data_IF_304555367972
#
_entry.id   IF_304555367972
#
_cell.length_a   1.000
_cell.length_b   1.000
_cell.length_c   1.000
_cell.angle_alpha   90.00
_cell.angle_beta   90.00
_cell.angle_gamma   90.00
#
_symmetry.space_group_name_H-M   'P 1'
#
loop_
_entity.id
_entity.type
_entity.pdbx_description
1 polymer ?
#
# COMPACT_ATOMS: atom_id res chain seq x y z
N UNK A 446 10.41 -17.67 4.74
CA UNK A 446 11.70 -18.13 4.25
C UNK A 446 12.79 -17.11 4.53
N UNK A 447 13.55 -17.34 5.61
CA UNK A 447 14.59 -16.40 6.00
C UNK A 447 15.71 -16.39 4.96
N UNK A 448 16.28 -15.21 4.75
CA UNK A 448 17.39 -15.02 3.82
C UNK A 448 18.46 -14.16 4.46
N UNK A 449 19.71 -14.46 4.10
CA UNK A 449 20.88 -13.78 4.66
C UNK A 449 21.77 -13.24 3.55
N UNK A 450 21.15 -12.70 2.49
CA UNK A 450 21.89 -12.18 1.35
C UNK A 450 22.32 -10.75 1.66
N UNK A 451 23.56 -10.60 2.14
CA UNK A 451 24.10 -9.28 2.39
C UNK A 451 24.33 -8.54 1.08
N UNK A 452 24.17 -7.22 1.08
CA UNK A 452 24.40 -6.45 -0.16
C UNK A 452 25.88 -6.24 -0.40
N UNK A 453 26.18 -5.69 -1.58
CA UNK A 453 27.56 -5.44 -1.97
C UNK A 453 28.13 -4.25 -1.19
N UNK A 454 29.44 -4.07 -1.34
CA UNK A 454 30.13 -2.99 -0.63
C UNK A 454 29.64 -1.62 -1.09
N UNK A 455 29.46 -1.45 -2.40
CA UNK A 455 29.05 -0.15 -2.93
C UNK A 455 27.67 0.23 -2.44
N UNK A 456 26.75 -0.73 -2.37
CA UNK A 456 25.38 -0.44 -1.99
C UNK A 456 25.27 0.06 -0.55
N UNK A 457 26.25 -0.29 0.30
CA UNK A 457 26.20 0.13 1.69
C UNK A 457 26.23 1.65 1.84
N UNK A 458 27.07 2.32 1.04
CA UNK A 458 27.13 3.78 1.09
C UNK A 458 25.80 4.39 0.64
N UNK A 459 25.19 3.80 -0.38
CA UNK A 459 23.87 4.28 -0.83
C UNK A 459 22.84 4.12 0.27
N UNK A 460 22.85 2.96 0.95
CA UNK A 460 21.90 2.72 2.03
C UNK A 460 22.12 3.70 3.19
N UNK A 461 23.39 3.96 3.52
CA UNK A 461 23.67 4.92 4.59
C UNK A 461 23.21 6.33 4.20
N UNK A 462 23.43 6.73 2.95
CA UNK A 462 22.95 8.03 2.50
C UNK A 462 21.43 8.12 2.55
N UNK A 463 20.75 7.05 2.14
CA UNK A 463 19.29 7.02 2.22
C UNK A 463 18.82 7.12 3.66
N UNK A 464 19.48 6.40 4.58
CA UNK A 464 19.11 6.47 5.98
C UNK A 464 19.30 7.87 6.54
N UNK A 465 20.42 8.51 6.18
CA UNK A 465 20.66 9.87 6.65
C UNK A 465 19.63 10.85 6.11
N UNK A 466 19.27 10.71 4.83
CA UNK A 466 18.24 11.56 4.25
C UNK A 466 16.89 11.33 4.93
N UNK A 467 16.60 10.08 5.28
CA UNK A 467 15.40 9.77 6.06
C UNK A 467 15.44 10.44 7.42
N UNK A 468 16.61 10.50 8.05
CA UNK A 468 16.73 11.16 9.35
C UNK A 468 16.37 12.63 9.26
N UNK A 469 16.88 13.32 8.24
CA UNK A 469 16.58 14.71 8.03
C UNK A 469 16.96 15.61 9.21
N UNK A 470 16.05 16.50 9.58
CA UNK A 470 16.30 17.42 10.70
C UNK A 470 15.81 16.94 12.06
N UNK A 471 15.31 15.71 12.19
CA UNK A 471 14.75 15.25 13.46
C UNK A 471 15.78 14.35 14.15
N UNK A 472 16.72 14.99 14.85
CA UNK A 472 17.81 14.27 15.49
C UNK A 472 17.34 13.54 16.74
N UNK A 473 16.51 14.19 17.56
CA UNK A 473 16.12 13.67 18.86
C UNK A 473 14.63 13.41 18.91
N UNK A 474 14.25 12.39 19.67
CA UNK A 474 12.85 12.01 19.83
C UNK A 474 12.69 11.41 21.23
N UNK A 475 11.43 11.26 21.63
CA UNK A 475 11.12 10.69 22.93
C UNK A 475 10.01 9.65 22.79
N UNK A 476 10.01 8.63 23.63
CA UNK A 476 8.97 7.60 23.54
C UNK A 476 7.64 8.13 24.05
N UNK A 477 6.57 7.47 23.63
CA UNK A 477 5.23 7.83 24.06
C UNK A 477 4.82 7.01 25.27
N UNK A 478 3.97 7.61 26.12
CA UNK A 478 3.48 6.93 27.29
C UNK A 478 2.50 5.83 26.89
N UNK A 479 2.30 4.88 27.81
CA UNK A 479 1.45 3.72 27.48
C UNK A 479 0.03 4.18 27.21
N UNK A 480 -0.49 5.12 28.01
CA UNK A 480 -1.86 5.58 27.83
C UNK A 480 -2.03 6.25 26.47
N UNK A 481 -1.07 7.09 26.08
CA UNK A 481 -1.15 7.77 24.79
C UNK A 481 -1.11 6.77 23.65
N UNK A 482 -0.25 5.75 23.76
CA UNK A 482 -0.19 4.71 22.73
C UNK A 482 -1.50 3.95 22.64
N UNK A 483 -2.10 3.64 23.79
CA UNK A 483 -3.37 2.91 23.83
C UNK A 483 -4.49 3.72 23.17
N UNK A 484 -4.60 5.00 23.52
CA UNK A 484 -5.54 5.86 22.81
C UNK A 484 -5.11 6.20 21.39
N UNK A 485 -3.89 5.87 20.99
CA UNK A 485 -3.48 6.04 19.61
C UNK A 485 -4.17 5.01 18.73
N UNK A 486 -4.72 5.45 17.60
CA UNK A 486 -5.39 4.56 16.67
C UNK A 486 -6.68 4.01 17.28
N UNK A 533 -0.08 -7.57 26.01
CA UNK A 533 -0.15 -7.97 24.60
C UNK A 533 1.24 -7.91 23.97
N UNK A 534 1.28 -8.05 22.65
CA UNK A 534 2.52 -8.00 21.89
C UNK A 534 2.62 -6.81 20.96
N UNK A 535 1.50 -6.37 20.39
CA UNK A 535 1.53 -5.25 19.45
C UNK A 535 1.90 -3.96 20.16
N UNK A 536 1.42 -3.80 21.40
CA UNK A 536 1.57 -2.52 22.10
C UNK A 536 3.04 -2.18 22.34
N UNK A 537 3.85 -3.18 22.71
CA UNK A 537 5.22 -2.90 23.14
C UNK A 537 6.06 -2.31 22.03
N UNK A 538 5.81 -2.74 20.78
CA UNK A 538 6.51 -2.18 19.63
C UNK A 538 5.80 -0.94 19.10
N UNK A 539 4.46 -0.94 19.15
CA UNK A 539 3.69 0.18 18.64
C UNK A 539 4.02 1.46 19.40
N UNK A 540 4.19 1.37 20.72
CA UNK A 540 4.43 2.55 21.54
C UNK A 540 5.59 3.38 21.00
N UNK A 541 6.59 2.73 20.42
CA UNK A 541 7.72 3.44 19.84
C UNK A 541 7.54 3.68 18.34
N UNK A 542 7.01 2.69 17.60
CA UNK A 542 6.97 2.80 16.15
C UNK A 542 5.95 3.83 15.68
N UNK A 543 4.83 3.96 16.38
CA UNK A 543 3.83 4.97 16.02
C UNK A 543 4.41 6.37 16.18
N UNK A 544 5.09 6.61 17.31
CA UNK A 544 5.72 7.90 17.53
C UNK A 544 6.80 8.17 16.49
N UNK A 545 7.63 7.17 16.18
CA UNK A 545 8.68 7.36 15.20
C UNK A 545 8.10 7.71 13.84
N UNK A 546 7.05 6.99 13.43
CA UNK A 546 6.41 7.29 12.14
C UNK A 546 5.83 8.69 12.14
N UNK A 547 5.06 9.03 13.17
CA UNK A 547 4.40 10.34 13.22
C UNK A 547 5.40 11.47 13.21
N UNK A 548 6.54 11.29 13.87
CA UNK A 548 7.53 12.36 13.96
C UNK A 548 8.35 12.46 12.68
N UNK A 549 9.05 11.39 12.32
CA UNK A 549 9.98 11.46 11.20
C UNK A 549 9.25 11.25 9.88
N UNK A 550 8.53 10.14 9.75
CA UNK A 550 7.95 9.78 8.45
C UNK A 550 6.82 10.72 8.03
N UNK A 551 6.26 11.48 8.96
CA UNK A 551 5.23 12.46 8.64
C UNK A 551 5.74 13.89 8.76
N UNK A 552 7.02 14.10 8.49
CA UNK A 552 7.62 15.43 8.59
C UNK A 552 7.56 16.15 7.24
N UNK A 553 8.03 17.40 7.24
CA UNK A 553 7.97 18.22 6.04
C UNK A 553 8.84 17.66 4.93
N UNK A 554 10.05 17.20 5.27
CA UNK A 554 11.03 16.72 4.31
C UNK A 554 10.90 15.24 4.00
N UNK A 555 9.88 14.56 4.56
CA UNK A 555 9.66 13.15 4.27
C UNK A 555 8.25 12.89 3.76
N UNK A 556 7.55 13.92 3.29
CA UNK A 556 6.24 13.75 2.69
C UNK A 556 6.29 13.38 1.22
N UNK A 557 7.47 13.45 0.59
CA UNK A 557 7.57 13.17 -0.83
C UNK A 557 7.35 11.69 -1.13
N UNK A 558 7.72 10.81 -0.21
CA UNK A 558 7.66 9.38 -0.45
C UNK A 558 6.77 8.60 0.51
N UNK A 559 6.67 9.03 1.78
CA UNK A 559 5.90 8.30 2.78
C UNK A 559 4.43 8.66 2.65
N UNK A 560 3.76 8.03 1.67
CA UNK A 560 2.33 8.23 1.49
C UNK A 560 1.60 7.43 2.56
N UNK A 561 2.09 6.24 2.91
CA UNK A 561 1.44 5.42 3.94
C UNK A 561 1.17 6.18 5.23
N UNK A 562 -0.10 6.34 5.60
CA UNK A 562 -0.42 7.14 6.76
C UNK A 562 -1.30 8.35 6.50
N UNK A 563 -2.11 8.28 5.45
CA UNK A 563 -2.99 9.40 5.08
C UNK A 563 -4.33 8.85 4.64
N UNK A 564 -5.33 9.74 4.65
CA UNK A 564 -6.69 9.34 4.33
C UNK A 564 -6.82 8.95 2.86
N UNK A 565 -7.81 8.12 2.52
CA UNK A 565 -7.96 7.75 1.11
C UNK A 565 -8.18 8.92 0.18
N UNK A 566 -8.86 9.98 0.62
CA UNK A 566 -8.96 11.17 -0.21
C UNK A 566 -7.59 11.79 -0.43
N UNK A 567 -6.78 11.83 0.63
CA UNK A 567 -5.41 12.31 0.50
C UNK A 567 -4.59 11.41 -0.42
N UNK A 568 -4.81 10.10 -0.32
CA UNK A 568 -4.12 9.16 -1.20
C UNK A 568 -4.47 9.42 -2.66
N UNK A 569 -5.76 9.62 -2.94
CA UNK A 569 -6.18 9.91 -4.31
C UNK A 569 -5.59 11.22 -4.80
N UNK A 570 -5.59 12.25 -3.96
CA UNK A 570 -5.00 13.53 -4.34
C UNK A 570 -3.52 13.39 -4.65
N UNK A 571 -2.79 12.67 -3.78
CA UNK A 571 -1.38 12.45 -4.02
C UNK A 571 -1.11 11.68 -5.29
N UNK A 572 -1.91 10.65 -5.55
CA UNK A 572 -1.74 9.84 -6.76
C UNK A 572 -1.98 10.70 -8.00
N UNK A 573 -3.05 11.50 -7.99
CA UNK A 573 -3.34 12.34 -9.14
C UNK A 573 -2.25 13.38 -9.35
N UNK A 574 -1.75 13.99 -8.26
CA UNK A 574 -0.65 14.94 -8.38
C UNK A 574 0.59 14.27 -8.95
N UNK A 575 0.91 13.05 -8.48
CA UNK A 575 2.10 12.37 -8.96
C UNK A 575 1.98 12.01 -10.43
N UNK A 576 0.80 11.53 -10.85
CA UNK A 576 0.63 11.18 -12.25
C UNK A 576 0.64 12.42 -13.12
N UNK A 577 0.12 13.54 -12.63
CA UNK A 577 0.20 14.79 -13.38
C UNK A 577 1.65 15.25 -13.53
N UNK A 578 2.43 15.10 -12.45
CA UNK A 578 3.85 15.47 -12.50
C UNK A 578 4.61 14.58 -13.47
N UNK A 579 4.34 13.28 -13.48
CA UNK A 579 5.04 12.34 -14.35
C UNK A 579 4.42 12.23 -15.73
N UNK A 580 3.37 13.00 -16.03
CA UNK A 580 2.71 12.99 -17.34
C UNK A 580 2.28 11.58 -17.75
N UNK A 581 1.66 10.87 -16.81
CA UNK A 581 1.17 9.51 -17.05
C UNK A 581 2.29 8.54 -17.40
N UNK A 582 3.51 8.83 -16.95
CA UNK A 582 4.67 7.96 -17.17
C UNK A 582 5.16 7.49 -15.80
N UNK A 583 4.56 6.41 -15.30
CA UNK A 583 4.86 5.88 -13.97
C UNK A 583 4.99 4.37 -14.06
N UNK A 584 5.63 3.79 -13.04
CA UNK A 584 5.81 2.35 -12.95
C UNK A 584 5.33 1.89 -11.58
N UNK A 585 4.85 0.65 -11.53
CA UNK A 585 4.29 0.08 -10.32
C UNK A 585 5.18 -1.05 -9.82
N UNK A 586 5.33 -1.14 -8.50
CA UNK A 586 6.13 -2.17 -7.87
C UNK A 586 5.22 -3.06 -7.03
N UNK A 587 5.35 -4.37 -7.21
CA UNK A 587 4.55 -5.35 -6.48
C UNK A 587 5.51 -6.36 -5.86
N UNK A 588 5.61 -6.36 -4.54
CA UNK A 588 6.52 -7.23 -3.82
C UNK A 588 5.76 -8.46 -3.30
N UNK A 589 6.45 -9.58 -3.26
CA UNK A 589 5.87 -10.85 -2.81
C UNK A 589 6.55 -11.23 -1.50
N UNK A 590 5.77 -11.21 -0.41
CA UNK A 590 6.25 -11.59 0.91
C UNK A 590 7.50 -10.81 1.31
N UNK A 591 7.35 -9.48 1.35
CA UNK A 591 8.46 -8.63 1.72
C UNK A 591 8.91 -8.87 3.16
N UNK A 592 7.96 -9.01 4.08
CA UNK A 592 8.32 -9.26 5.47
C UNK A 592 8.97 -10.63 5.62
N UNK A 593 8.63 -11.57 4.74
CA UNK A 593 9.23 -12.89 4.69
C UNK A 593 10.45 -13.01 3.82
N UNK A 594 10.93 -11.91 3.25
CA UNK A 594 12.08 -11.93 2.36
C UNK A 594 13.15 -10.89 2.68
N UNK A 595 12.86 -9.89 3.52
CA UNK A 595 13.86 -8.91 3.88
C UNK A 595 15.00 -9.60 4.61
N UNK A 596 16.23 -9.24 4.25
CA UNK A 596 17.40 -9.92 4.77
C UNK A 596 17.83 -9.33 6.12
N UNK A 597 18.70 -10.05 6.82
CA UNK A 597 19.18 -9.60 8.11
C UNK A 597 19.98 -8.30 7.99
N UNK A 598 20.82 -8.20 6.95
CA UNK A 598 21.60 -6.99 6.75
C UNK A 598 20.69 -5.79 6.51
N UNK A 599 19.68 -5.95 5.65
CA UNK A 599 18.73 -4.87 5.42
C UNK A 599 18.00 -4.49 6.70
N UNK A 600 17.54 -5.49 7.46
CA UNK A 600 16.80 -5.21 8.69
C UNK A 600 17.66 -4.46 9.70
N UNK A 601 18.91 -4.85 9.83
CA UNK A 601 19.80 -4.26 10.84
C UNK A 601 20.51 -3.00 10.35
N UNK A 602 20.40 -2.65 9.07
CA UNK A 602 21.04 -1.45 8.56
C UNK A 602 20.09 -0.39 8.02
N UNK A 603 18.80 -0.70 7.89
CA UNK A 603 17.83 0.31 7.49
C UNK A 603 16.92 0.64 8.67
N UNK A 604 16.10 -0.33 9.09
CA UNK A 604 15.09 -0.07 10.10
C UNK A 604 15.72 0.20 11.46
N UNK A 605 16.64 -0.67 11.89
CA UNK A 605 17.28 -0.48 13.19
C UNK A 605 18.05 0.83 13.23
N UNK A 606 18.79 1.13 12.17
CA UNK A 606 19.54 2.38 12.11
C UNK A 606 18.61 3.58 12.19
N UNK A 607 17.52 3.55 11.43
CA UNK A 607 16.59 4.67 11.42
C UNK A 607 15.97 4.87 12.79
N UNK A 608 15.53 3.78 13.42
CA UNK A 608 14.91 3.87 14.74
C UNK A 608 15.89 4.40 15.77
N UNK A 609 17.13 3.91 15.75
CA UNK A 609 18.11 4.34 16.74
C UNK A 609 18.47 5.82 16.54
N UNK A 610 18.61 6.24 15.28
CA UNK A 610 18.91 7.65 15.01
C UNK A 610 17.73 8.55 15.37
N UNK A 611 16.49 8.06 15.20
CA UNK A 611 15.32 8.87 15.51
C UNK A 611 15.09 9.00 17.00
N UNK A 612 15.28 7.93 17.76
CA UNK A 612 14.92 7.96 19.17
C UNK A 612 16.09 8.45 20.03
N UNK A 613 15.78 8.76 21.28
CA UNK A 613 16.76 9.31 22.19
C UNK A 613 17.77 8.24 22.60
N UNK A 614 19.00 8.63 22.94
CA UNK A 614 19.99 7.62 23.34
C UNK A 614 19.58 6.81 24.55
N UNK A 615 18.86 7.42 25.49
CA UNK A 615 18.49 6.73 26.72
C UNK A 615 17.50 5.59 26.47
N UNK A 616 16.86 5.59 25.29
CA UNK A 616 15.94 4.53 24.92
C UNK A 616 16.56 3.52 23.94
N UNK A 617 17.88 3.55 23.79
CA UNK A 617 18.52 2.70 22.79
C UNK A 617 18.32 1.22 23.12
N UNK A 618 18.47 0.85 24.40
CA UNK A 618 18.41 -0.56 24.77
C UNK A 618 17.04 -1.15 24.47
N UNK A 619 15.98 -0.43 24.82
CA UNK A 619 14.62 -0.93 24.62
C UNK A 619 14.33 -1.12 23.13
N UNK A 620 14.70 -0.13 22.32
CA UNK A 620 14.40 -0.20 20.88
C UNK A 620 15.23 -1.29 20.23
N UNK A 621 16.49 -1.46 20.66
CA UNK A 621 17.33 -2.49 20.07
C UNK A 621 16.82 -3.87 20.46
N UNK A 622 16.35 -4.03 21.69
CA UNK A 622 15.76 -5.30 22.11
C UNK A 622 14.49 -5.59 21.32
N UNK A 623 13.66 -4.58 21.09
CA UNK A 623 12.44 -4.78 20.31
C UNK A 623 12.76 -5.17 18.87
N UNK A 624 13.76 -4.52 18.28
CA UNK A 624 14.18 -4.88 16.93
C UNK A 624 14.73 -6.30 16.88
N UNK A 625 15.53 -6.69 17.88
CA UNK A 625 16.04 -8.04 17.93
C UNK A 625 14.92 -9.06 18.05
N UNK A 626 13.90 -8.76 18.87
CA UNK A 626 12.73 -9.64 18.95
C UNK A 626 12.01 -9.71 17.61
N UNK A 627 11.91 -8.58 16.91
CA UNK A 627 11.25 -8.57 15.60
C UNK A 627 11.99 -9.45 14.61
N UNK A 628 13.33 -9.37 14.61
CA UNK A 628 14.13 -10.10 13.63
C UNK A 628 13.93 -11.60 13.78
N UNK A 629 13.97 -12.10 15.01
CA UNK A 629 13.82 -13.52 15.27
C UNK A 629 12.36 -13.90 15.49
N UNK A 654 5.91 -3.92 11.57
CA UNK A 654 4.62 -4.19 10.95
C UNK A 654 4.45 -3.37 9.67
N UNK A 655 3.82 -2.20 9.81
CA UNK A 655 3.58 -1.32 8.68
C UNK A 655 4.85 -0.54 8.34
N UNK A 656 5.51 0.06 9.34
CA UNK A 656 6.66 0.91 9.02
C UNK A 656 7.80 0.18 8.31
N UNK A 657 7.97 -1.12 8.59
CA UNK A 657 9.06 -1.86 7.96
C UNK A 657 8.90 -1.90 6.44
N UNK A 658 7.69 -2.15 5.95
CA UNK A 658 7.45 -2.20 4.52
C UNK A 658 7.74 -0.86 3.87
N UNK A 659 7.30 0.24 4.49
CA UNK A 659 7.57 1.57 3.96
C UNK A 659 9.07 1.85 3.94
N UNK A 660 9.79 1.45 4.99
CA UNK A 660 11.22 1.66 5.03
C UNK A 660 11.92 0.85 3.93
N UNK A 661 11.49 -0.39 3.72
CA UNK A 661 12.08 -1.19 2.64
C UNK A 661 11.81 -0.57 1.28
N UNK A 662 10.59 -0.08 1.07
CA UNK A 662 10.25 0.54 -0.22
C UNK A 662 11.09 1.80 -0.44
N UNK A 663 11.25 2.61 0.61
CA UNK A 663 12.07 3.80 0.50
C UNK A 663 13.53 3.47 0.22
N UNK A 664 14.05 2.43 0.88
CA UNK A 664 15.43 2.00 0.63
C UNK A 664 15.61 1.54 -0.80
N UNK A 665 14.66 0.77 -1.33
CA UNK A 665 14.78 0.28 -2.70
C UNK A 665 14.66 1.44 -3.69
N UNK A 666 13.78 2.40 -3.41
CA UNK A 666 13.68 3.57 -4.27
C UNK A 666 14.97 4.38 -4.25
N UNK A 667 15.57 4.55 -3.07
CA UNK A 667 16.84 5.26 -2.98
C UNK A 667 17.94 4.53 -3.73
N UNK A 668 17.97 3.20 -3.63
CA UNK A 668 18.96 2.43 -4.37
C UNK A 668 18.79 2.60 -5.87
N UNK A 669 17.54 2.52 -6.35
CA UNK A 669 17.29 2.71 -7.77
C UNK A 669 17.71 4.10 -8.23
N UNK A 670 17.38 5.13 -7.44
CA UNK A 670 17.75 6.50 -7.81
C UNK A 670 19.26 6.68 -7.82
N UNK A 671 19.94 6.09 -6.85
CA UNK A 671 21.40 6.17 -6.80
C UNK A 671 22.03 5.47 -8.00
N UNK A 672 21.49 4.31 -8.38
CA UNK A 672 22.03 3.62 -9.54
C UNK A 672 21.74 4.37 -10.83
N UNK A 673 20.60 5.06 -10.91
CA UNK A 673 20.26 5.76 -12.14
C UNK A 673 21.17 6.97 -12.36
N UNK A 674 21.39 7.76 -11.30
CA UNK A 674 22.19 8.98 -11.37
C UNK A 674 23.25 8.93 -10.27
N UNK A 675 24.37 8.27 -10.52
CA UNK A 675 25.42 8.18 -9.48
C UNK A 675 26.19 9.46 -9.27
N UNK A 676 26.11 10.42 -10.19
CA UNK A 676 26.86 11.66 -10.08
C UNK A 676 26.12 12.78 -9.36
N UNK A 677 24.85 12.61 -9.00
CA UNK A 677 24.14 13.70 -8.35
C UNK A 677 24.28 13.58 -6.83
N UNK A 678 24.02 14.68 -6.14
CA UNK A 678 24.13 14.70 -4.69
C UNK A 678 23.03 13.84 -4.08
N UNK A 679 23.31 13.15 -2.96
CA UNK A 679 22.29 12.26 -2.39
C UNK A 679 21.01 12.97 -1.98
N UNK A 680 21.11 14.20 -1.47
CA UNK A 680 19.91 14.92 -1.07
C UNK A 680 19.02 15.22 -2.27
N UNK A 681 19.62 15.68 -3.37
CA UNK A 681 18.87 15.95 -4.59
C UNK A 681 18.28 14.67 -5.17
N UNK A 682 19.05 13.57 -5.09
CA UNK A 682 18.53 12.29 -5.56
C UNK A 682 17.31 11.86 -4.77
N UNK A 683 17.38 11.96 -3.43
CA UNK A 683 16.27 11.54 -2.60
C UNK A 683 15.08 12.48 -2.72
N UNK A 684 15.31 13.74 -3.09
CA UNK A 684 14.18 14.67 -3.19
C UNK A 684 13.19 14.25 -4.28
N UNK A 685 13.61 13.38 -5.20
CA UNK A 685 12.78 12.88 -6.29
C UNK A 685 12.00 11.63 -5.94
N UNK A 686 12.07 11.15 -4.69
CA UNK A 686 11.37 9.93 -4.29
C UNK A 686 9.87 10.13 -4.42
N UNK A 687 9.23 9.25 -5.19
CA UNK A 687 7.81 9.36 -5.44
C UNK A 687 7.01 8.71 -4.33
N UNK A 688 5.68 8.67 -4.47
CA UNK A 688 4.85 8.05 -3.43
C UNK A 688 5.13 6.58 -3.27
N UNK A 689 5.19 6.15 -2.00
CA UNK A 689 5.43 4.76 -1.64
C UNK A 689 4.56 4.43 -0.44
N UNK A 690 3.92 3.26 -0.47
CA UNK A 690 3.05 2.84 0.64
C UNK A 690 3.14 1.32 0.77
N UNK A 691 4.02 0.86 1.66
CA UNK A 691 4.13 -0.56 1.91
C UNK A 691 4.53 -1.34 0.68
N UNK A 692 3.75 -2.39 0.39
CA UNK A 692 4.03 -3.26 -0.75
C UNK A 692 3.77 -2.59 -2.09
N UNK A 693 3.12 -1.43 -2.10
CA UNK A 693 2.81 -0.72 -3.33
C UNK A 693 3.52 0.63 -3.34
N UNK A 694 3.83 1.11 -4.54
CA UNK A 694 4.53 2.37 -4.69
C UNK A 694 4.58 2.78 -6.13
N UNK A 695 5.07 4.00 -6.34
CA UNK A 695 5.18 4.58 -7.67
C UNK A 695 6.61 5.06 -7.89
N UNK A 696 7.06 4.98 -9.15
CA UNK A 696 8.41 5.39 -9.51
C UNK A 696 8.42 5.81 -10.96
N UNK A 697 9.52 6.45 -11.37
CA UNK A 697 9.68 6.83 -12.76
C UNK A 697 9.91 5.61 -13.64
N UNK A 698 9.35 5.64 -14.85
CA UNK A 698 9.44 4.54 -15.78
C UNK A 698 10.83 4.41 -16.41
N UNK A 699 11.71 5.39 -16.22
CA UNK A 699 13.03 5.35 -16.83
C UNK A 699 13.96 4.35 -16.16
N UNK A 700 13.56 3.78 -15.03
CA UNK A 700 14.41 2.82 -14.31
C UNK A 700 13.67 1.50 -14.26
N UNK A 701 12.85 1.22 -15.27
CA UNK A 701 12.06 0.00 -15.28
C UNK A 701 12.95 -1.24 -15.35
N UNK A 702 13.98 -1.20 -16.19
CA UNK A 702 14.87 -2.35 -16.34
C UNK A 702 15.92 -2.39 -15.24
N UNK A 703 16.39 -1.23 -14.78
CA UNK A 703 17.44 -1.22 -13.76
C UNK A 703 16.92 -1.57 -12.38
N UNK A 704 15.61 -1.55 -12.17
CA UNK A 704 15.06 -1.90 -10.86
C UNK A 704 15.30 -3.38 -10.56
N UNK A 705 15.24 -4.24 -11.58
CA UNK A 705 15.45 -5.66 -11.35
C UNK A 705 16.87 -5.94 -10.86
N UNK A 706 17.85 -5.25 -11.44
CA UNK A 706 19.24 -5.43 -11.03
C UNK A 706 19.46 -4.95 -9.60
N UNK A 707 18.81 -3.84 -9.21
CA UNK A 707 18.91 -3.37 -7.84
C UNK A 707 18.32 -4.38 -6.86
N UNK A 708 17.16 -4.95 -7.21
CA UNK A 708 16.55 -5.97 -6.35
C UNK A 708 17.45 -7.20 -6.24
N UNK A 709 18.09 -7.60 -7.34
CA UNK A 709 19.02 -8.72 -7.29
C UNK A 709 20.22 -8.41 -6.40
N UNK A 710 20.72 -7.18 -6.46
CA UNK A 710 21.85 -6.81 -5.61
C UNK A 710 21.47 -6.89 -4.13
N UNK A 711 20.30 -6.39 -3.78
CA UNK A 711 19.85 -6.48 -2.38
C UNK A 711 19.40 -7.90 -2.05
N UNK A 712 18.99 -8.66 -3.06
CA UNK A 712 18.48 -9.99 -2.88
C UNK A 712 16.97 -10.10 -2.79
N UNK A 713 16.24 -9.12 -3.30
CA UNK A 713 14.80 -9.09 -3.28
C UNK A 713 14.24 -9.39 -4.66
N UNK A 714 12.98 -9.82 -4.70
CA UNK A 714 12.30 -10.10 -5.95
C UNK A 714 11.32 -8.98 -6.23
N UNK A 715 11.36 -8.43 -7.44
CA UNK A 715 10.56 -7.27 -7.81
C UNK A 715 9.71 -7.61 -9.03
N UNK A 716 8.46 -7.14 -9.01
CA UNK A 716 7.58 -7.27 -10.16
C UNK A 716 7.17 -5.88 -10.61
N UNK A 717 7.36 -5.59 -11.90
CA UNK A 717 7.16 -4.26 -12.45
C UNK A 717 6.28 -4.38 -13.68
N UNK A 718 5.39 -3.42 -13.87
CA UNK A 718 4.54 -3.40 -15.06
C UNK A 718 4.45 -1.98 -15.60
N UNK A 719 4.62 -1.84 -16.91
CA UNK A 719 4.55 -0.54 -17.55
C UNK A 719 3.13 0.00 -17.47
N UNK A 720 3.00 1.30 -17.23
CA UNK A 720 1.68 1.92 -17.17
C UNK A 720 1.03 1.84 -18.54
N UNK A 721 -0.23 1.40 -18.58
CA UNK A 721 -0.99 1.30 -19.81
C UNK A 721 -2.35 1.97 -19.63
N UNK A 722 -2.63 3.08 -20.31
CA UNK A 722 -3.95 3.71 -20.16
C UNK A 722 -5.10 2.83 -20.59
N UNK A 723 -4.89 1.89 -21.52
CA UNK A 723 -5.97 1.03 -21.97
C UNK A 723 -6.48 0.14 -20.85
N UNK A 724 -5.59 -0.40 -20.04
CA UNK A 724 -5.97 -1.29 -18.94
C UNK A 724 -5.96 -0.59 -17.59
N UNK A 725 -5.70 0.71 -17.55
CA UNK A 725 -5.70 1.44 -16.30
C UNK A 725 -4.40 1.25 -15.55
N UNK A 726 -4.35 1.87 -14.36
CA UNK A 726 -3.17 1.80 -13.50
C UNK A 726 -3.54 1.12 -12.20
N UNK A 727 -2.68 0.20 -11.75
CA UNK A 727 -2.89 -0.56 -10.53
C UNK A 727 -2.08 0.08 -9.39
N UNK A 728 -2.75 0.38 -8.29
CA UNK A 728 -2.07 0.98 -7.13
C UNK A 728 -2.95 0.78 -5.91
N UNK A 729 -2.41 0.12 -4.89
CA UNK A 729 -3.13 -0.13 -3.63
C UNK A 729 -4.44 -0.86 -3.87
N UNK A 730 -4.42 -1.80 -4.82
CA UNK A 730 -5.65 -2.51 -5.24
C UNK A 730 -6.72 -1.54 -5.72
N UNK A 731 -6.30 -0.39 -6.24
CA UNK A 731 -7.20 0.63 -6.77
C UNK A 731 -6.86 0.89 -8.23
N UNK A 732 -7.90 1.10 -9.03
CA UNK A 732 -7.75 1.28 -10.48
C UNK A 732 -8.13 2.71 -10.80
N UNK A 733 -7.20 3.44 -11.43
CA UNK A 733 -7.45 4.80 -11.90
C UNK A 733 -7.92 4.73 -13.34
N UNK A 734 -9.19 5.10 -13.57
CA UNK A 734 -9.77 4.96 -14.90
C UNK A 734 -9.09 5.89 -15.90
N UNK A 735 -8.87 7.14 -15.51
CA UNK A 735 -8.20 8.12 -16.38
C UNK A 735 -7.46 9.12 -15.52
N UNK A 736 -6.29 8.76 -14.99
CA UNK A 736 -5.59 9.65 -14.07
C UNK A 736 -5.12 10.96 -14.70
N UNK A 737 -5.08 11.03 -16.03
CA UNK A 737 -4.65 12.26 -16.69
C UNK A 737 -5.59 13.42 -16.40
N UNK A 738 -6.89 13.16 -16.39
CA UNK A 738 -7.90 14.20 -16.21
C UNK A 738 -8.69 14.05 -14.92
N UNK A 739 -9.26 12.88 -14.68
CA UNK A 739 -10.14 12.65 -13.54
C UNK A 739 -9.44 11.83 -12.48
N UNK A 740 -9.86 12.01 -11.23
CA UNK A 740 -9.33 11.26 -10.10
C UNK A 740 -10.25 10.13 -9.67
N UNK A 741 -11.24 9.79 -10.49
CA UNK A 741 -12.16 8.71 -10.15
C UNK A 741 -11.40 7.39 -10.04
N UNK A 742 -11.72 6.62 -9.01
CA UNK A 742 -10.97 5.39 -8.74
C UNK A 742 -11.93 4.34 -8.19
N UNK A 743 -11.56 3.08 -8.40
CA UNK A 743 -12.43 1.95 -8.10
C UNK A 743 -11.57 0.83 -7.53
N UNK A 744 -12.24 -0.16 -6.93
CA UNK A 744 -11.55 -1.34 -6.45
C UNK A 744 -10.90 -2.08 -7.61
N UNK A 745 -9.79 -2.76 -7.34
CA UNK A 745 -9.10 -3.52 -8.36
C UNK A 745 -9.99 -4.63 -8.90
N UNK A 746 -10.29 -4.65 -10.19
CA UNK A 746 -11.21 -5.67 -10.72
C UNK A 746 -10.54 -7.01 -10.93
N UNK A 747 -9.25 -6.99 -11.26
CA UNK A 747 -8.52 -8.24 -11.53
C UNK A 747 -8.45 -9.10 -10.27
N UNK A 748 -8.22 -8.49 -9.12
CA UNK A 748 -8.02 -9.27 -7.91
C UNK A 748 -9.33 -9.76 -7.31
N UNK A 749 -10.41 -8.98 -7.45
CA UNK A 749 -11.63 -9.21 -6.70
C UNK A 749 -12.71 -9.92 -7.50
N UNK A 750 -12.80 -9.67 -8.81
CA UNK A 750 -13.84 -10.28 -9.61
C UNK A 750 -13.72 -11.80 -9.63
N UNK A 751 -12.50 -12.32 -9.75
CA UNK A 751 -12.29 -13.76 -9.80
C UNK A 751 -12.55 -14.44 -8.46
N UNK A 752 -12.71 -13.68 -7.38
CA UNK A 752 -12.86 -14.24 -6.05
C UNK A 752 -14.02 -13.65 -5.26
N UNK A 753 -14.71 -12.64 -5.79
CA UNK A 753 -15.79 -12.02 -5.05
C UNK A 753 -16.98 -12.95 -4.87
N UNK A 754 -17.18 -13.92 -5.77
CA UNK A 754 -18.30 -14.83 -5.62
C UNK A 754 -18.12 -15.80 -4.46
N UNK A 755 -16.88 -16.03 -4.03
CA UNK A 755 -16.59 -16.90 -2.90
C UNK A 755 -16.29 -16.05 -1.67
N UNK A 756 -16.87 -16.42 -0.54
CA UNK A 756 -16.71 -15.66 0.69
C UNK A 756 -15.76 -16.42 1.62
N UNK A 757 -14.76 -15.72 2.14
CA UNK A 757 -13.74 -16.35 2.98
C UNK A 757 -13.95 -16.08 4.46
N UNK A 758 -15.18 -15.81 4.87
CA UNK A 758 -15.45 -15.56 6.28
C UNK A 758 -15.38 -16.87 7.07
N UNK A 759 -15.28 -16.73 8.39
CA UNK A 759 -15.21 -17.90 9.25
C UNK A 759 -16.55 -18.61 9.24
N UNK A 760 -16.55 -19.92 9.53
CA UNK A 760 -17.82 -20.68 9.42
C UNK A 760 -18.86 -20.27 10.43
N UNK A 761 -18.46 -19.70 11.57
CA UNK A 761 -19.43 -19.39 12.62
C UNK A 761 -20.38 -18.27 12.22
N UNK A 762 -19.92 -17.35 11.37
CA UNK A 762 -20.79 -16.27 10.92
C UNK A 762 -21.78 -16.81 9.90
N UNK A 763 -23.05 -16.42 9.94
CA UNK A 763 -23.95 -16.74 8.83
C UNK A 763 -23.48 -16.08 7.54
N UNK A 764 -23.79 -16.73 6.42
CA UNK A 764 -23.36 -16.22 5.12
C UNK A 764 -23.98 -14.86 4.83
N UNK A 765 -25.23 -14.66 5.27
CA UNK A 765 -25.93 -13.41 4.98
C UNK A 765 -25.23 -12.21 5.62
N UNK A 766 -24.81 -12.33 6.88
CA UNK A 766 -24.16 -11.21 7.53
C UNK A 766 -22.83 -10.86 6.87
N UNK A 767 -22.04 -11.88 6.52
CA UNK A 767 -20.76 -11.62 5.86
C UNK A 767 -20.98 -10.97 4.49
N UNK A 768 -21.95 -11.47 3.73
CA UNK A 768 -22.26 -10.87 2.43
C UNK A 768 -22.74 -9.43 2.58
N UNK A 769 -23.58 -9.18 3.59
CA UNK A 769 -24.06 -7.82 3.82
C UNK A 769 -22.92 -6.88 4.17
N UNK A 770 -22.00 -7.32 5.02
CA UNK A 770 -20.85 -6.48 5.36
C UNK A 770 -19.98 -6.23 4.14
N UNK A 771 -19.76 -7.27 3.33
CA UNK A 771 -18.95 -7.12 2.12
C UNK A 771 -19.57 -6.12 1.16
N UNK A 772 -20.88 -6.23 0.93
CA UNK A 772 -21.55 -5.32 0.00
C UNK A 772 -21.65 -3.91 0.58
N UNK A 773 -21.76 -3.79 1.90
CA UNK A 773 -21.74 -2.46 2.51
C UNK A 773 -20.38 -1.78 2.30
N UNK A 774 -19.30 -2.54 2.49
CA UNK A 774 -17.98 -2.00 2.19
C UNK A 774 -17.82 -1.65 0.72
N UNK A 775 -18.32 -2.50 -0.16
CA UNK A 775 -18.25 -2.23 -1.59
C UNK A 775 -19.01 -0.97 -1.96
N UNK A 776 -20.21 -0.77 -1.38
CA UNK A 776 -20.92 0.49 -1.58
C UNK A 776 -20.12 1.67 -1.04
N UNK A 777 -19.49 1.49 0.13
CA UNK A 777 -18.68 2.56 0.70
C UNK A 777 -17.47 2.90 -0.16
N UNK A 778 -17.01 1.96 -1.00
CA UNK A 778 -15.83 2.21 -1.81
C UNK A 778 -16.06 2.11 -3.32
N UNK A 779 -17.02 1.30 -3.77
CA UNK A 779 -17.21 1.02 -5.19
C UNK A 779 -18.67 1.12 -5.57
N UNK A 780 -19.32 2.22 -5.18
CA UNK A 780 -20.76 2.34 -5.39
C UNK A 780 -21.11 2.34 -6.88
N UNK A 781 -20.34 3.07 -7.68
CA UNK A 781 -20.65 3.31 -9.09
C UNK A 781 -19.67 2.59 -10.01
N UNK A 782 -19.22 1.40 -9.62
CA UNK A 782 -18.34 0.63 -10.48
C UNK A 782 -19.11 -0.43 -11.24
N UNK A 783 -18.95 -0.50 -12.57
CA UNK A 783 -19.70 -1.48 -13.35
C UNK A 783 -19.26 -2.90 -13.02
N UNK A 784 -20.20 -3.83 -13.17
CA UNK A 784 -20.01 -5.26 -12.91
C UNK A 784 -19.80 -5.60 -11.44
N UNK A 785 -19.73 -4.59 -10.56
CA UNK A 785 -19.71 -4.83 -9.13
C UNK A 785 -20.95 -4.30 -8.43
N UNK A 786 -21.51 -3.17 -8.90
CA UNK A 786 -22.72 -2.63 -8.29
C UNK A 786 -23.88 -3.61 -8.44
N UNK A 787 -24.02 -4.22 -9.62
CA UNK A 787 -25.10 -5.18 -9.82
C UNK A 787 -24.97 -6.38 -8.89
N UNK A 788 -23.75 -6.91 -8.75
CA UNK A 788 -23.53 -8.02 -7.82
C UNK A 788 -23.86 -7.62 -6.39
N UNK A 789 -23.43 -6.41 -5.99
CA UNK A 789 -23.70 -5.96 -4.63
C UNK A 789 -25.19 -5.80 -4.39
N UNK A 790 -25.91 -5.23 -5.36
CA UNK A 790 -27.35 -5.05 -5.22
C UNK A 790 -28.08 -6.39 -5.18
N UNK A 791 -27.62 -7.36 -5.98
CA UNK A 791 -28.27 -8.66 -5.96
C UNK A 791 -27.99 -9.41 -4.66
N UNK A 792 -26.79 -9.24 -4.09
CA UNK A 792 -26.50 -9.80 -2.77
C UNK A 792 -27.40 -9.14 -1.72
N UNK A 793 -27.54 -7.82 -1.78
CA UNK A 793 -28.41 -7.13 -0.83
C UNK A 793 -29.87 -7.55 -0.99
N UNK A 794 -30.29 -7.88 -2.21
CA UNK A 794 -31.67 -8.30 -2.44
C UNK A 794 -31.91 -9.73 -1.96
N UNK A 795 -30.93 -10.61 -2.12
CA UNK A 795 -31.14 -12.02 -1.79
C UNK A 795 -30.79 -12.32 -0.33
N UNK A 796 -29.53 -12.08 0.05
CA UNK A 796 -29.11 -12.35 1.42
C UNK A 796 -29.58 -11.30 2.41
N UNK A 797 -30.01 -10.14 1.92
CA UNK A 797 -30.40 -9.04 2.77
C UNK A 797 -31.52 -9.38 3.74
N UNK A 798 -32.71 -9.65 3.22
CA UNK A 798 -33.84 -9.99 4.10
C UNK A 798 -33.58 -11.22 4.95
N UNK A 799 -32.83 -12.20 4.44
CA UNK A 799 -32.54 -13.41 5.20
C UNK A 799 -31.44 -13.22 6.23
N UNK A 800 -30.73 -12.09 6.22
CA UNK A 800 -29.68 -11.85 7.18
C UNK A 800 -30.27 -11.50 8.55
N UNK A 801 -29.41 -11.54 9.56
CA UNK A 801 -29.80 -11.22 10.92
C UNK A 801 -29.87 -9.71 11.11
N UNK A 802 -30.14 -9.30 12.35
CA UNK A 802 -30.24 -7.87 12.67
C UNK A 802 -28.87 -7.22 12.52
N UNK A 803 -28.86 -5.98 12.03
CA UNK A 803 -27.58 -5.31 11.80
C UNK A 803 -26.96 -4.82 13.10
N UNK A 804 -27.78 -4.51 14.11
CA UNK A 804 -27.23 -4.20 15.43
C UNK A 804 -26.54 -5.42 16.02
N UNK A 805 -27.10 -6.61 15.79
CA UNK A 805 -26.49 -7.84 16.29
C UNK A 805 -25.10 -8.03 15.69
N UNK A 806 -24.96 -7.78 14.39
CA UNK A 806 -23.65 -7.92 13.76
C UNK A 806 -22.74 -6.74 14.09
N UNK A 807 -23.30 -5.60 14.50
CA UNK A 807 -22.47 -4.49 14.96
C UNK A 807 -21.92 -4.76 16.34
N UNK A 808 -22.64 -5.55 17.14
CA UNK A 808 -22.18 -5.98 18.46
C UNK A 808 -21.41 -7.29 18.41
N UNK A 809 -21.02 -7.75 17.22
CA UNK A 809 -20.37 -9.04 17.04
C UNK A 809 -18.98 -8.82 16.47
N UNK A 810 -18.03 -9.65 16.90
CA UNK A 810 -16.62 -9.41 16.59
C UNK A 810 -16.35 -9.46 15.10
N UNK A 811 -16.96 -10.42 14.40
CA UNK A 811 -16.63 -10.67 13.00
C UNK A 811 -17.14 -9.58 12.05
N UNK A 812 -17.69 -8.49 12.58
CA UNK A 812 -18.21 -7.42 11.72
C UNK A 812 -17.09 -6.70 10.97
N UNK A 813 -15.90 -6.61 11.56
CA UNK A 813 -14.79 -5.89 10.97
C UNK A 813 -13.76 -6.82 10.32
N UNK A 814 -14.15 -8.06 10.01
CA UNK A 814 -13.25 -9.05 9.46
C UNK A 814 -13.34 -9.14 7.94
N UNK A 815 -14.02 -8.20 7.29
CA UNK A 815 -14.17 -8.20 5.84
C UNK A 815 -12.83 -8.05 5.13
N UNK A 829 -17.20 9.73 -9.33
CA UNK A 829 -17.64 10.90 -10.09
C UNK A 829 -18.56 10.48 -11.23
N UNK A 830 -19.83 10.92 -11.16
CA UNK A 830 -20.80 10.45 -12.15
C UNK A 830 -20.52 10.91 -13.57
N UNK A 831 -19.69 11.95 -13.75
CA UNK A 831 -19.51 12.54 -15.06
C UNK A 831 -18.77 11.60 -16.00
N UNK A 832 -17.85 10.80 -15.48
CA UNK A 832 -17.03 9.88 -16.27
C UNK A 832 -17.48 8.43 -16.10
N UNK A 833 -18.80 8.22 -15.98
CA UNK A 833 -19.31 6.85 -15.86
C UNK A 833 -19.03 6.04 -17.12
N UNK A 834 -19.18 6.65 -18.30
CA UNK A 834 -18.83 5.99 -19.55
C UNK A 834 -17.37 5.55 -19.55
N UNK A 835 -16.47 6.48 -19.22
CA UNK A 835 -15.05 6.17 -19.22
C UNK A 835 -14.71 5.09 -18.21
N UNK A 836 -15.33 5.14 -17.02
CA UNK A 836 -15.12 4.09 -16.03
C UNK A 836 -15.60 2.74 -16.54
N UNK A 837 -16.74 2.73 -17.23
CA UNK A 837 -17.25 1.49 -17.82
C UNK A 837 -16.25 0.92 -18.81
N UNK A 838 -15.74 1.77 -19.71
CA UNK A 838 -14.79 1.30 -20.72
C UNK A 838 -13.49 0.85 -20.07
N UNK A 839 -13.05 1.54 -19.01
CA UNK A 839 -11.81 1.16 -18.34
C UNK A 839 -11.98 -0.19 -17.64
N UNK A 840 -13.15 -0.42 -17.04
CA UNK A 840 -13.41 -1.71 -16.42
C UNK A 840 -13.46 -2.81 -17.45
N UNK A 841 -14.07 -2.54 -18.62
CA UNK A 841 -14.10 -3.53 -19.69
C UNK A 841 -12.69 -3.87 -20.14
N UNK A 842 -11.85 -2.84 -20.32
CA UNK A 842 -10.46 -3.07 -20.72
C UNK A 842 -9.71 -3.86 -19.65
N UNK A 843 -9.97 -3.57 -18.37
CA UNK A 843 -9.32 -4.28 -17.28
C UNK A 843 -9.72 -5.75 -17.27
N UNK A 844 -10.99 -6.04 -17.54
CA UNK A 844 -11.50 -7.41 -17.47
C UNK A 844 -11.52 -8.10 -18.82
N UNK A 845 -11.12 -7.40 -19.90
CA UNK A 845 -11.01 -7.99 -21.23
C UNK A 845 -12.30 -8.66 -21.67
N UNK A 846 -13.43 -7.99 -21.40
CA UNK A 846 -14.74 -8.50 -21.72
C UNK A 846 -15.41 -7.56 -22.71
N UNK A 847 -15.96 -8.12 -23.78
CA UNK A 847 -16.54 -7.33 -24.85
C UNK A 847 -17.75 -6.55 -24.33
N UNK A 848 -18.01 -5.40 -24.95
CA UNK A 848 -19.11 -4.57 -24.47
C UNK A 848 -20.45 -5.29 -24.60
N UNK A 849 -20.66 -6.00 -25.71
CA UNK A 849 -21.89 -6.78 -25.83
C UNK A 849 -21.93 -7.88 -24.78
N UNK A 850 -20.78 -8.53 -24.55
CA UNK A 850 -20.67 -9.53 -23.48
C UNK A 850 -20.90 -8.91 -22.11
N UNK A 851 -20.38 -7.70 -21.89
CA UNK A 851 -20.60 -7.01 -20.63
C UNK A 851 -22.09 -6.72 -20.42
N UNK A 852 -22.77 -6.26 -21.47
CA UNK A 852 -24.20 -6.00 -21.36
C UNK A 852 -24.97 -7.29 -21.09
N UNK A 853 -24.60 -8.38 -21.76
CA UNK A 853 -25.26 -9.66 -21.50
C UNK A 853 -25.05 -10.12 -20.07
N UNK A 854 -23.83 -9.97 -19.54
CA UNK A 854 -23.56 -10.33 -18.16
C UNK A 854 -24.36 -9.47 -17.20
N UNK A 855 -24.43 -8.16 -17.46
CA UNK A 855 -25.20 -7.26 -16.60
C UNK A 855 -26.67 -7.63 -16.61
N UNK A 856 -27.23 -7.95 -17.79
CA UNK A 856 -28.61 -8.40 -17.85
C UNK A 856 -28.84 -9.69 -17.10
N UNK A 857 -27.90 -10.64 -17.22
CA UNK A 857 -28.04 -11.90 -16.52
C UNK A 857 -28.00 -11.71 -15.00
N UNK A 858 -27.08 -10.88 -14.53
CA UNK A 858 -26.96 -10.63 -13.10
C UNK A 858 -28.21 -9.96 -12.53
N UNK A 859 -28.76 -8.99 -13.27
CA UNK A 859 -29.90 -8.24 -12.74
C UNK A 859 -31.15 -9.10 -12.71
N UNK A 860 -31.32 -9.99 -13.69
CA UNK A 860 -32.55 -10.75 -13.83
C UNK A 860 -32.58 -11.99 -12.94
N UNK A 861 -31.48 -12.30 -12.27
CA UNK A 861 -31.42 -13.48 -11.41
C UNK A 861 -32.09 -13.22 -10.07
#
# INVERSE_FOLDING_TARGET
>A
MTLKVILGEHQITRTELLVGIATVSGCGAVVYCISKFWGYGAIAPYPQSGGNRVTRALQRAVIDKTKTPIETRFYPLDSLRTVTPKRVADNGHAVSGAVRDAARRLIDESITAVGGSKFEVNPNPNSSTGLRNHFHFAVGDLAQDFRNDTPADDAFIVGVDVDYYVTEPDVLLEHMRPVVLHTFNPKKVSGFDADSPFTIKNNLVEYKVSGGAAWVHPVWDWCEAGEFIASRVRTSWKEWFLQLPLRMIGLEKVGYHKIHHCRPWTDCPDRALVYTIPQYVIWRFNWIDTELHVRKLKRIEYQDETKPGWNRLEYVTDKNELLVSIGREGEHAQITIEKEKLDMLSGLSATQSVNARLIGMGHKDPQYTSMIVQYYTGKKVVSPISPTVYKPTMPRVHWPVTSDADVPEVSARQYTLPIVSDCMMMPMIKRWETMSESIERRVTFVANDKKPSDRIAKIAETFVKLMNGPFKDLDPLSIEETIERLNKPSQQLQLRAVFEMIGVKPRQLIESFNKNEPGMKSSRIISGFPDILFILKVSRYTLAYSDIVLHAEHNEHWYYPGRNPTEIADGVCEFVSDCDAEVIETDFSNLDGRVSSWMQRNIAQKAMVQAFRPEYRDEIISFMDTIINCPAKAKRFGFRYEPGVGVKSGSPTTTPHNTQYNGCVEFTALTFEHPDAEPEDLFRLIGPKCGDDGLSRAIIQKSINRAAKCFGLELKVERYNPEIGLCFLSRVFVDPLATTTTIQDPLRTLRKLHLTTRDPTIPLADAACDRVEGYLCTDALTPLISDYCKMVLRLYGPTASTEQVRNQRRSRNKEKPYWLTCDGSWPQHPQDAHLMKQVLIKRTAIDEDQVDALIGRFAAMKDVWEKITHDSEESAAACTFDEDGVAPNSVDESLPLLNDAKQTRANPGTSRPHSNGGGSSHGNELPRRTEQRAQGPRQPARLPKQGKTNGKSDGNITAGETQRGGIPRGKGPRGGKTNTRRTPPKAGAQPQPSNNRKSRLEEELRRRLTE
#
